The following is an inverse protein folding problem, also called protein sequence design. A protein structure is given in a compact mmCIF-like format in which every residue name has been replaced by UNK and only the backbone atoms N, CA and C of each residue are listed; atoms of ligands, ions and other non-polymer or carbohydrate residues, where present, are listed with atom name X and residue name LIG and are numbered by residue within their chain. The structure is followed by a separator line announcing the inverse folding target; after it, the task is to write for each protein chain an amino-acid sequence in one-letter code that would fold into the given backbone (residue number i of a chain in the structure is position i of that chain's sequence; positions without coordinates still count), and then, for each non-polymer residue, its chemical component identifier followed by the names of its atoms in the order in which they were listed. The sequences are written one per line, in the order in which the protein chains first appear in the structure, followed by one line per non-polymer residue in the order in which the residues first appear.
data_IF_638819317653
#
_entry.id   IF_638819317653
#
_cell.length_a   1.000
_cell.length_b   1.000
_cell.length_c   1.000
_cell.angle_alpha   90.00
_cell.angle_beta   90.00
_cell.angle_gamma   90.00
#
_symmetry.space_group_name_H-M   'P 1'
#
loop_
_entity.id
_entity.type
_entity.pdbx_description
1 polymer ?
#
# COMPACT_ATOMS: atom_id res chain seq x y z
N UNK A 1 1.72 6.98 -15.37
CA UNK A 1 3.26 6.97 -14.25
C UNK A 1 3.37 5.53 -14.16
N UNK A 2 4.64 4.94 -14.93
CA UNK A 2 5.37 3.47 -14.77
C UNK A 2 5.88 3.49 -13.09
N UNK A 3 5.18 3.42 -12.01
CA UNK A 3 5.74 2.45 -10.49
C UNK A 3 6.04 1.19 -10.50
N UNK A 4 7.64 1.37 -10.42
CA UNK A 4 7.93 -0.15 -9.56
C UNK A 4 7.13 -0.93 -8.37
N UNK A 5 7.26 -1.92 -8.17
CA UNK A 5 6.73 -2.45 -7.23
C UNK A 5 7.97 -2.28 -5.80
N UNK A 6 7.17 -2.74 -4.87
CA UNK A 6 8.27 -2.64 -3.63
C UNK A 6 7.79 -3.30 -1.95
N UNK A 7 8.16 -4.51 -2.27
CA UNK A 7 7.80 -5.31 -1.45
C UNK A 7 7.01 -4.46 0.56
N UNK A 8 6.65 -4.75 1.68
CA UNK A 8 6.27 -4.17 2.37
C UNK A 8 7.38 -3.98 3.66
N UNK A 9 8.89 -5.12 3.92
CA UNK A 9 9.13 -5.11 4.33
C UNK A 9 10.92 -3.93 3.88
N UNK A 10 10.45 -3.64 2.51
CA UNK A 10 11.77 -2.58 2.20
C UNK A 10 11.09 -1.00 2.60
N UNK A 11 9.94 -1.44 2.28
CA UNK A 11 8.78 0.33 2.43
C UNK A 11 9.28 0.28 4.43
N UNK A 12 9.11 -0.42 5.01
CA UNK A 12 9.41 -0.33 6.26
C UNK A 12 10.68 -0.24 6.58
N UNK A 13 11.70 -0.76 6.31
CA UNK A 13 13.36 -0.53 5.90
C UNK A 13 13.60 1.12 5.61
N UNK A 14 12.72 1.65 4.59
CA UNK A 14 12.83 2.95 3.77
C UNK A 14 11.97 4.16 4.61
N UNK A 15 11.45 3.45 5.26
CA UNK A 15 10.65 4.46 6.56
C UNK A 15 11.61 4.66 7.34
N UNK A 16 12.24 3.93 7.97
CA UNK A 16 13.07 3.74 9.17
C UNK A 16 14.37 4.74 8.85
N UNK A 17 14.91 4.63 8.01
CA UNK A 17 15.53 5.46 7.37
C UNK A 17 15.55 6.66 6.87
N UNK A 18 14.31 7.34 7.19
CA UNK A 18 13.68 8.28 6.69
C UNK A 18 13.00 8.80 5.36
N UNK A 19 13.58 7.69 4.29
CA UNK A 19 13.56 7.84 2.66
C UNK A 19 11.75 7.85 2.13
N UNK A 20 10.95 7.39 3.42
CA UNK A 20 9.48 7.91 2.76
C UNK A 20 9.11 8.90 2.68
N UNK A 21 8.65 9.92 2.10
CA UNK A 21 7.84 11.29 1.73
C UNK A 21 6.36 11.06 2.67
N UNK A 22 5.84 10.29 1.30
CA UNK A 22 4.49 10.44 1.61
C UNK A 22 3.97 8.85 0.99
N UNK A 23 2.72 8.46 1.74
CA UNK A 23 2.39 7.27 1.36
C UNK A 23 0.59 7.60 0.82
N UNK A 24 0.31 6.86 -0.27
CA UNK A 24 -1.05 7.39 -1.03
C UNK A 24 -1.69 6.72 -1.46
N UNK A 25 -2.99 6.56 -0.85
CA UNK A 25 -3.91 5.59 -1.78
C UNK A 25 -4.11 6.07 -3.08
N UNK A 26 -3.71 5.07 -4.08
CA UNK A 26 -4.27 5.93 -5.87
C UNK A 26 -5.09 4.44 -6.42
N UNK A 27 -5.56 5.18 -7.32
CA UNK A 27 -6.53 4.16 -8.16
C UNK A 27 -5.70 3.15 -9.63
N UNK A 28 -5.19 2.43 -10.18
CA UNK A 28 -4.87 1.88 -10.63
C UNK A 28 -5.23 1.98 -12.27
N UNK A 29 -4.84 2.55 -12.95
CA UNK A 29 -4.56 2.42 -14.11
C UNK A 29 -5.49 1.32 -14.40
N UNK A 30 -6.74 1.28 -15.48
CA UNK A 30 -7.27 -0.25 -16.32
C UNK A 30 -8.06 -1.23 -14.85
N UNK A 31 -8.23 -0.95 -13.60
CA UNK A 31 -8.35 -1.65 -12.84
C UNK A 31 -10.08 -1.51 -12.22
N UNK A 32 -10.52 0.01 -11.63
CA UNK A 32 -10.73 0.83 -10.95
C UNK A 32 -10.57 0.14 -9.36
N UNK A 33 -9.70 -0.65 -9.21
CA UNK A 33 -9.23 -1.39 -7.95
C UNK A 33 -7.73 -0.08 -7.62
N UNK A 34 -7.81 0.10 -6.00
CA UNK A 34 -7.08 0.72 -5.52
C UNK A 34 -5.50 0.08 -5.10
N UNK A 35 -4.38 0.90 -5.28
CA UNK A 35 -3.37 0.42 -4.48
C UNK A 35 -2.58 1.18 -3.74
N UNK A 36 -1.49 1.34 -3.47
CA UNK A 36 -0.52 1.97 -2.09
C UNK A 36 0.28 2.65 -2.81
N UNK A 37 0.75 3.77 -3.23
CA UNK A 37 2.08 4.82 -4.08
C UNK A 37 2.22 4.97 -2.37
N UNK A 38 4.47 4.60 -2.64
CA UNK A 38 5.01 4.97 -2.04
C UNK A 38 6.03 6.12 -2.47
N UNK A 39 6.16 7.35 -1.82
CA UNK A 39 6.62 8.02 -2.51
C UNK A 39 7.68 8.86 -1.80
N UNK A 40 8.79 8.27 -1.99
CA UNK A 40 10.54 8.62 -1.37
C UNK A 40 11.23 9.11 -1.79
N UNK A 41 12.68 9.32 -1.18
CA UNK A 41 13.71 10.26 -1.53
C UNK A 41 14.45 9.37 -2.80
N UNK A 42 14.05 9.66 -4.52
CA UNK A 42 14.46 8.90 -5.64
C UNK A 42 13.59 7.51 -5.90
N UNK A 43 12.35 7.68 -5.05
CA UNK A 43 12.03 5.88 -5.34
C UNK A 43 10.38 6.73 -5.92
N UNK A 44 9.48 6.25 -6.88
CA UNK A 44 7.82 5.95 -6.91
C UNK A 44 7.98 4.55 -7.00
N UNK A 45 7.16 4.22 -6.23
CA UNK A 45 7.10 2.61 -6.20
C UNK A 45 5.48 2.07 -5.91
N UNK A 46 5.08 1.19 -6.22
CA UNK A 46 3.52 0.45 -5.92
C UNK A 46 4.16 -0.38 -4.58
N UNK A 47 3.43 -0.17 -3.48
CA UNK A 47 3.50 -1.79 -2.67
C UNK A 47 3.09 -2.88 -2.92
N UNK A 48 3.76 -4.09 -3.32
CA UNK A 48 3.45 -5.25 -3.64
C UNK A 48 2.75 -5.80 -2.98
N UNK A 49 2.00 -6.87 -3.63
CA UNK A 49 1.02 -8.14 -2.60
C UNK A 49 2.06 -8.91 -2.33
N UNK A 50 1.88 -9.12 -0.85
CA UNK A 50 2.59 -10.62 -0.13
C UNK A 50 2.43 -11.79 -0.25
N UNK A 51 2.94 -12.33 -1.61
CA UNK A 51 3.02 -13.85 -1.51
C UNK A 51 2.75 -14.72 -0.17
N UNK A 52 1.69 -15.07 0.16
CA UNK A 52 1.80 -16.19 1.39
C UNK A 52 2.74 -17.73 1.03
N UNK A 53 3.80 -17.56 0.96
CA UNK A 53 4.40 -19.15 1.23
C UNK A 53 4.21 -19.88 2.07
N UNK A 54 2.92 -20.23 1.56
CA UNK A 54 2.06 -21.89 2.81
C UNK A 54 2.21 -22.92 1.91
N UNK A 55 3.44 -23.84 2.43
CA UNK A 55 3.76 -24.99 2.03
C UNK A 55 2.77 -26.28 0.93
N UNK A 56 1.61 -26.19 2.20
CA UNK A 56 0.49 -27.29 2.02
C UNK A 56 -0.81 -26.18 1.07
N UNK A 57 -0.71 -25.00 0.29
CA UNK A 57 -1.04 -24.51 -0.53
C UNK A 57 -1.36 -25.36 -1.73
N UNK A 58 -2.40 -25.70 -2.39
CA UNK A 58 -2.92 -26.85 -3.26
C UNK A 58 -2.38 -25.85 -4.54
N UNK A 59 -1.96 -24.59 -4.48
CA UNK A 59 -2.06 -23.67 -5.62
C UNK A 59 -0.87 -23.52 -6.32
N UNK A 60 -0.49 -23.76 -7.21
CA UNK A 60 1.05 -23.51 -7.90
C UNK A 60 1.23 -22.13 -8.01
N UNK A 61 2.48 -21.80 -7.87
CA UNK A 61 2.96 -20.88 -7.45
C UNK A 61 2.98 -20.25 -8.68
N UNK A 62 2.83 -20.33 -10.11
CA UNK A 62 2.90 -19.68 -11.46
C UNK A 62 1.87 -18.62 -11.91
N UNK A 63 1.20 -17.87 -10.98
CA UNK A 63 0.66 -16.85 -11.08
C UNK A 63 1.61 -15.38 -10.20
N UNK A 64 2.69 -16.06 -9.79
CA UNK A 64 3.70 -15.91 -9.19
C UNK A 64 4.59 -14.36 -9.68
N UNK A 65 4.13 -13.76 -10.32
CA UNK A 65 4.99 -12.52 -10.90
C UNK A 65 3.82 -11.22 -9.53
N UNK A 66 5.06 -10.58 -9.05
CA UNK A 66 5.21 -9.66 -8.42
C UNK A 66 3.87 -8.71 -9.34
N UNK A 67 2.49 -8.71 -8.04
CA UNK A 67 1.78 -7.40 -8.75
C UNK A 67 1.25 -6.74 -7.34
N UNK A 68 0.40 -5.49 -7.58
CA UNK A 68 0.55 -3.91 -6.60
C UNK A 68 -0.59 -5.24 -5.83
N UNK A 69 -0.53 -4.40 -4.77
CA UNK A 69 -1.67 -5.11 -3.77
C UNK A 69 -2.58 -4.05 -4.02
N UNK A 70 -4.07 -5.32 -4.25
CA UNK A 70 -5.19 -4.21 -4.42
C UNK A 70 -6.00 -4.08 -3.95
N UNK A 71 -7.40 -3.17 -3.68
CA UNK A 71 -8.23 -3.03 -2.66
C UNK A 71 -9.51 -2.43 -3.53
N UNK A 72 -10.86 -2.68 -3.55
CA UNK A 72 -11.61 -2.57 -3.98
C UNK A 72 -12.57 -0.82 -3.64
N UNK A 73 -11.73 0.21 -3.16
CA UNK A 73 -11.63 1.11 -2.65
C UNK A 73 -10.72 1.79 -1.77
N UNK A 74 -10.81 3.35 -2.12
CA UNK A 74 -9.71 4.33 -1.58
C UNK A 74 -9.79 3.98 0.17
N UNK A 75 -11.07 3.17 0.74
CA UNK A 75 -11.26 3.61 2.01
C UNK A 75 -10.76 2.41 2.58
N UNK A 76 -10.70 1.12 1.87
CA UNK A 76 -10.00 -0.08 2.37
C UNK A 76 -8.69 0.03 2.49
N UNK A 77 -8.07 0.70 0.81
CA UNK A 77 -6.51 1.22 0.73
C UNK A 77 -6.02 1.98 2.62
N UNK A 78 -6.87 2.76 2.30
CA UNK A 78 -6.74 3.67 3.65
C UNK A 78 -6.22 2.98 5.17
N UNK A 79 -7.46 2.39 5.11
CA UNK A 79 -7.49 0.91 6.69
C UNK A 79 -6.68 -0.18 6.63
N UNK A 80 -6.10 -0.17 5.28
CA UNK A 80 -5.17 -1.49 5.32
C UNK A 80 -3.53 -0.47 5.88
N UNK A 81 -3.11 0.66 5.16
CA UNK A 81 -2.19 1.21 5.39
C UNK A 81 -2.11 1.80 6.69
N UNK A 82 -3.29 2.12 7.54
CA UNK A 82 -3.45 2.72 8.91
C UNK A 82 -3.12 1.35 9.84
N UNK A 83 -3.68 0.51 9.68
CA UNK A 83 -3.40 -0.75 10.11
C UNK A 83 -1.78 -1.30 10.23
N UNK A 84 -0.93 -1.08 9.35
CA UNK A 84 0.21 -1.35 8.84
C UNK A 84 1.36 -0.28 9.35
N UNK A 85 0.38 0.84 9.96
CA UNK A 85 1.06 2.02 10.63
C UNK A 85 1.91 2.74 9.42
N UNK A 86 1.73 2.50 8.29
CA UNK A 86 1.67 3.40 7.45
C UNK A 86 1.48 5.00 7.12
N UNK A 87 0.05 4.73 7.56
CA UNK A 87 -0.67 6.32 7.70
C UNK A 87 -0.48 6.15 9.14
N UNK A 88 -0.95 7.65 9.25
CA UNK A 88 -1.81 8.15 11.11
C UNK A 88 -3.20 7.59 10.81
N UNK A 89 -3.52 6.53 11.96
CA UNK A 89 -4.91 6.17 11.82
C UNK A 89 -5.59 8.20 12.35
N UNK A 90 -6.51 8.43 11.26
CA UNK A 90 -7.26 9.61 12.29
C UNK A 90 -7.47 9.27 13.80
N UNK A 91 -7.30 10.48 14.70
CA UNK A 91 -7.44 10.51 16.18
C UNK A 91 -8.17 11.14 16.45
N UNK A 92 -8.50 12.48 15.44
CA UNK A 92 -9.48 13.76 15.85
C UNK A 92 -10.49 13.45 14.87
N UNK A 93 -11.79 13.38 15.03
CA UNK A 93 -12.75 13.87 14.53
C UNK A 93 -13.11 15.31 15.17
N UNK A 94 -12.98 16.58 13.61
CA UNK A 94 -13.23 17.38 13.71
C UNK A 94 -15.02 17.45 13.61
N UNK A 95 -15.49 17.80 14.71
CA UNK A 95 -17.07 17.93 15.19
C UNK A 95 -17.18 19.68 14.53
N UNK A 96 -18.12 19.62 13.03
CA UNK A 96 -18.39 21.33 12.63
C UNK A 96 -19.94 21.31 13.90
N UNK A 97 -19.90 22.26 14.59
CA UNK A 97 -21.14 22.22 15.40
C UNK A 97 -22.09 23.71 13.90
N UNK A 98 -23.06 23.00 13.52
CA UNK A 98 -23.73 24.62 12.96
C UNK A 98 -23.97 25.49 13.92
N UNK A 99 -23.92 26.42 14.39
CA UNK A 99 -24.77 27.30 15.15
C UNK A 99 -26.38 27.58 14.23
#
# INVERSE_FOLDING_TARGET
MEARLISLPLVQLARLLGLVRSIEPVELQDSRDWGLLIRGRGFTRLLEQELLHAPNLIRPVGWSTPRPITFRGRQAAVTYAQRLGLLPRQKTWSVSASE
#
